data_IF_000165961225
#
_entry.id   IF_000165961225
#
_cell.length_a   1.000
_cell.length_b   1.000
_cell.length_c   1.000
_cell.angle_alpha   90.00
_cell.angle_beta   90.00
_cell.angle_gamma   90.00
#
_symmetry.space_group_name_H-M   'P 1'
#
loop_
_entity.id
_entity.type
_entity.pdbx_description
1 polymer ?
#
# COMPACT_ATOMS: atom_id res chain seq x y z
N UNK A 1 -6.22 -15.80 11.58
CA UNK A 1 -7.57 -15.28 11.43
C UNK A 1 -7.84 -14.07 12.23
N UNK A 2 -7.63 -14.08 13.39
CA UNK A 2 -8.10 -13.45 14.74
C UNK A 2 -7.23 -12.03 14.28
N UNK A 3 -5.79 -12.27 14.24
CA UNK A 3 -5.15 -11.34 14.43
C UNK A 3 -5.13 -10.83 12.57
N UNK A 4 -5.46 -11.20 11.83
CA UNK A 4 -5.80 -10.78 10.43
C UNK A 4 -6.98 -9.86 10.27
N UNK A 5 -8.53 -10.31 11.20
CA UNK A 5 -9.33 -8.97 11.55
C UNK A 5 -8.75 -8.02 12.44
N UNK A 6 -8.25 -8.08 13.41
CA UNK A 6 -7.48 -7.01 14.26
C UNK A 6 -6.77 -6.11 13.87
N UNK A 7 -5.77 -6.22 13.08
CA UNK A 7 -4.74 -5.46 11.96
C UNK A 7 -5.62 -4.72 10.53
N UNK A 8 -6.58 -5.71 9.87
CA UNK A 8 -7.33 -5.19 8.83
C UNK A 8 -7.91 -3.91 9.48
N UNK A 9 -8.71 -4.09 11.21
CA UNK A 9 -9.51 -3.27 11.61
C UNK A 9 -8.73 -1.92 11.56
N UNK A 10 -7.36 -1.82 12.33
CA UNK A 10 -7.12 -1.13 12.37
C UNK A 10 -6.16 -0.26 11.12
N UNK A 11 -5.89 -0.77 10.66
CA UNK A 11 -6.00 -0.38 8.94
C UNK A 11 -6.73 0.71 8.47
N UNK A 12 -8.16 -0.34 8.18
CA UNK A 12 -9.28 0.20 7.57
C UNK A 12 -9.16 1.79 8.72
N UNK A 13 -9.91 1.69 10.26
CA UNK A 13 -10.02 2.94 11.42
C UNK A 13 -9.13 4.03 11.19
N UNK A 14 -7.59 3.71 10.99
CA UNK A 14 -6.84 4.34 11.26
C UNK A 14 -6.64 4.91 9.87
N UNK A 15 -5.47 4.13 9.23
CA UNK A 15 -5.21 4.08 7.88
C UNK A 15 -6.02 5.12 6.57
N UNK A 16 -6.88 4.34 6.41
CA UNK A 16 -8.04 5.12 5.19
C UNK A 16 -8.41 6.21 5.94
N UNK A 17 -8.49 6.48 7.55
CA UNK A 17 -9.31 7.45 7.50
C UNK A 17 -8.11 8.66 7.85
N UNK A 18 -7.41 8.44 7.86
CA UNK A 18 -6.18 9.44 8.14
C UNK A 18 -5.83 9.96 6.54
N UNK A 19 -5.81 8.98 5.63
CA UNK A 19 -5.60 9.46 4.22
C UNK A 19 -6.65 10.24 3.50
N UNK A 20 -8.23 9.77 3.77
CA UNK A 20 -8.85 10.97 3.42
C UNK A 20 -8.89 12.34 4.45
N UNK A 21 -8.60 11.99 5.84
CA UNK A 21 -8.69 13.32 6.37
C UNK A 21 -8.02 14.59 6.02
N UNK A 22 -6.93 14.18 5.03
CA UNK A 22 -5.69 14.99 4.49
C UNK A 22 -6.21 15.87 3.43
N UNK A 23 -7.29 15.27 2.62
CA UNK A 23 -8.08 16.16 1.35
C UNK A 23 -8.64 17.23 1.89
N UNK A 24 -8.62 18.46 1.21
CA UNK A 24 -8.93 19.75 1.75
C UNK A 24 -8.41 20.11 2.66
N UNK A 25 -7.21 20.13 3.20
CA UNK A 25 -6.07 20.92 3.73
C UNK A 25 -6.55 20.32 5.34
N UNK A 26 -6.81 19.34 5.51
CA UNK A 26 -7.21 18.39 6.68
C UNK A 26 -8.48 18.96 7.14
N UNK A 27 -9.33 19.30 6.39
CA UNK A 27 -10.87 19.49 6.60
C UNK A 27 -12.29 18.67 6.38
N UNK A 28 -11.50 17.36 5.93
CA UNK A 28 -12.39 16.52 5.56
C UNK A 28 -12.81 15.63 7.01
N UNK A 29 -13.77 15.78 7.21
CA UNK A 29 -14.37 14.06 8.35
C UNK A 29 -14.82 12.92 7.73
N UNK A 30 -13.95 11.83 8.41
CA UNK A 30 -14.40 10.73 7.63
C UNK A 30 -14.96 9.77 8.78
N UNK A 31 -16.52 9.05 8.15
CA UNK A 31 -16.97 8.57 8.84
C UNK A 31 -17.10 6.97 8.53
N UNK A 32 -16.85 5.96 9.17
CA UNK A 32 -16.49 4.48 8.97
C UNK A 32 -17.74 3.76 9.58
N UNK A 33 -18.58 3.65 8.71
CA UNK A 33 -19.68 3.04 9.21
C UNK A 33 -19.96 1.27 9.37
N UNK A 34 -19.28 0.96 8.14
CA UNK A 34 -19.03 -1.02 8.07
C UNK A 34 -17.46 -1.01 7.16
N UNK A 35 -16.79 -2.38 7.72
CA UNK A 35 -15.74 -2.72 6.85
C UNK A 35 -15.45 -4.18 6.07
N UNK A 36 -15.19 -4.08 5.40
CA UNK A 36 -15.17 -5.80 4.73
C UNK A 36 -14.13 -6.72 5.49
N UNK A 37 -13.17 -5.65 5.82
CA UNK A 37 -12.12 -6.67 6.37
C UNK A 37 -12.34 -6.84 7.95
N UNK A 38 -13.19 -6.04 8.38
CA UNK A 38 -13.57 -6.25 10.23
C UNK A 38 -14.71 -7.31 10.64
N UNK A 39 -15.88 -7.09 9.57
CA UNK A 39 -17.24 -7.54 9.85
C UNK A 39 -17.86 -8.59 8.80
N UNK A 40 -16.67 -8.91 8.07
CA UNK A 40 -16.97 -9.78 6.78
C UNK A 40 -18.41 -9.24 5.84
N UNK A 41 -18.50 -7.96 5.91
CA UNK A 41 -19.74 -7.19 5.16
C UNK A 41 -19.37 -7.33 3.36
N UNK A 42 -20.05 -7.31 2.77
CA UNK A 42 -19.52 -7.10 1.31
C UNK A 42 -18.70 -6.05 1.03
N UNK A 43 -18.57 -5.05 1.16
CA UNK A 43 -17.83 -3.84 1.35
C UNK A 43 -17.43 -2.98 2.31
N UNK A 44 -16.90 -1.81 1.92
CA UNK A 44 -16.37 -0.89 3.06
C UNK A 44 -17.30 0.19 2.91
N UNK A 45 -17.73 1.33 4.15
CA UNK A 45 -18.52 2.03 4.13
C UNK A 45 -18.07 3.06 4.38
N UNK A 46 -17.50 4.20 3.52
CA UNK A 46 -17.03 5.25 3.90
C UNK A 46 -17.24 6.63 3.57
N UNK A 47 -17.77 7.24 4.70
CA UNK A 47 -18.37 8.59 4.21
C UNK A 47 -17.61 10.45 4.67
N UNK A 48 -16.96 10.21 3.36
CA UNK A 48 -16.15 11.33 3.65
C UNK A 48 -16.78 13.10 3.64
N UNK A 49 -16.87 13.75 4.59
CA UNK A 49 -17.86 14.85 4.78
C UNK A 49 -17.05 16.15 4.57
N UNK A 50 -17.16 16.98 3.81
CA UNK A 50 -16.45 17.97 3.85
C UNK A 50 -17.65 19.49 4.21
N UNK A 51 -17.53 19.83 5.37
CA UNK A 51 -18.60 20.92 5.70
C UNK A 51 -17.85 22.14 5.66
N UNK A 52 -18.54 22.87 4.80
CA UNK A 52 -18.60 24.30 4.28
C UNK A 52 -18.05 24.93 5.15
N UNK A 53 -19.00 25.14 6.10
CA UNK A 53 -18.45 26.10 7.65
C UNK A 53 -17.47 25.82 8.60
N UNK A 54 -16.78 24.33 8.18
CA UNK A 54 -15.60 24.39 8.74
C UNK A 54 -14.10 24.67 7.97
N UNK A 55 -15.01 25.43 6.84
CA UNK A 55 -13.75 25.56 5.81
C UNK A 55 -13.22 26.88 5.96
N UNK A 56 -12.19 27.17 6.35
CA UNK A 56 -11.64 28.66 5.99
C UNK A 56 -12.51 29.68 5.01
N UNK A 57 -12.35 30.84 4.68
CA UNK A 57 -12.89 32.07 3.93
C UNK A 57 -11.99 31.83 3.08
N UNK A 58 -10.11 32.03 3.23
CA UNK A 58 -9.32 31.89 2.11
C UNK A 58 -9.12 30.64 1.54
N UNK A 59 -9.65 29.33 1.85
CA UNK A 59 -9.47 27.86 1.65
C UNK A 59 -10.84 27.65 0.63
N UNK A 60 -12.09 28.30 0.73
CA UNK A 60 -13.29 28.02 0.50
C UNK A 60 -13.36 27.85 -1.48
N UNK A 61 -12.69 29.08 -1.98
CA UNK A 61 -12.71 28.99 -3.44
C UNK A 61 -12.13 27.61 -3.71
N UNK A 62 -10.93 27.59 -3.33
CA UNK A 62 -10.19 25.89 -3.90
C UNK A 62 -10.79 24.73 -3.30
N UNK A 63 -11.21 24.70 -1.90
CA UNK A 63 -12.69 23.25 -1.86
C UNK A 63 -13.68 23.31 -2.39
N UNK A 64 -14.32 24.40 -2.65
CA UNK A 64 -15.99 24.28 -3.07
C UNK A 64 -15.56 25.19 -4.85
N UNK A 65 -14.53 25.11 -5.46
CA UNK A 65 -15.11 25.41 -6.88
C UNK A 65 -15.36 24.75 -7.79
N UNK A 66 -16.97 25.07 -8.50
CA UNK A 66 -17.68 24.47 -9.20
C UNK A 66 -16.75 23.61 -10.20
N UNK A 67 -17.79 22.39 -10.50
CA UNK A 67 -16.78 21.59 -11.50
C UNK A 67 -17.29 21.90 -12.53
N UNK A 68 -15.88 22.10 -13.19
CA UNK A 68 -15.74 22.25 -15.09
C UNK A 68 -15.65 21.11 -15.71
N UNK A 69 -16.95 20.93 -16.33
CA UNK A 69 -16.77 19.52 -17.31
C UNK A 69 -16.24 19.61 -18.56
N UNK A 70 -15.55 20.58 -18.68
CA UNK A 70 -14.44 20.91 -19.79
C UNK A 70 -12.96 20.16 -19.41
N UNK A 71 -12.91 20.57 -17.86
CA UNK A 71 -11.61 19.76 -17.24
C UNK A 71 -11.17 18.58 -17.50
N UNK A 72 -9.89 18.61 -18.26
CA UNK A 72 -9.05 17.78 -18.65
C UNK A 72 -8.22 17.20 -17.91
N UNK A 73 -8.03 16.44 -17.39
CA UNK A 73 -7.21 15.62 -16.17
C UNK A 73 -6.06 15.35 -17.32
N UNK A 74 -4.78 16.22 -16.53
CA UNK A 74 -3.72 16.24 -16.81
C UNK A 74 -3.42 15.04 -17.50
N UNK A 75 -3.39 14.69 -18.82
CA UNK A 75 -2.03 13.52 -19.46
C UNK A 75 -0.71 13.51 -18.38
N UNK A 76 -0.54 12.64 -17.99
CA UNK A 76 1.28 12.70 -17.29
C UNK A 76 1.88 11.89 -18.39
N UNK A 77 2.44 12.42 -19.06
CA UNK A 77 3.18 11.63 -19.91
C UNK A 77 4.34 10.33 -18.73
N UNK A 78 4.21 8.91 -19.19
CA UNK A 78 5.02 8.40 -18.49
C UNK A 78 3.74 7.63 -17.70
N UNK A 79 2.78 7.58 -18.21
CA UNK A 79 1.50 6.75 -17.91
C UNK A 79 1.48 5.35 -17.38
N UNK A 80 2.59 4.01 -18.29
CA UNK A 80 3.36 3.43 -17.72
C UNK A 80 4.35 3.07 -16.67
N UNK A 81 5.13 3.86 -16.17
CA UNK A 81 5.44 4.10 -15.09
C UNK A 81 4.60 5.17 -13.48
N UNK A 82 4.02 5.80 -14.02
CA UNK A 82 2.83 6.35 -13.05
C UNK A 82 2.13 5.42 -12.62
N UNK A 83 1.53 4.40 -13.14
CA UNK A 83 0.23 3.43 -13.24
C UNK A 83 1.12 1.94 -12.23
N UNK A 84 2.40 2.01 -12.01
CA UNK A 84 3.23 0.78 -11.73
C UNK A 84 3.43 2.00 -10.17
N UNK A 85 3.89 2.98 -9.96
CA UNK A 85 3.86 3.61 -8.82
C UNK A 85 3.16 3.26 -7.57
N UNK A 86 1.85 3.55 -8.29
CA UNK A 86 0.65 3.80 -7.39
C UNK A 86 0.80 2.76 -5.91
N UNK A 87 0.29 1.41 -6.35
CA UNK A 87 0.39 0.70 -5.71
C UNK A 87 1.63 -0.15 -5.40
N UNK A 88 2.72 -0.13 -5.64
CA UNK A 88 4.10 -0.45 -5.39
C UNK A 88 4.81 0.97 -4.20
N UNK A 89 4.40 2.08 -4.96
CA UNK A 89 5.17 2.97 -3.65
C UNK A 89 4.08 2.59 -2.73
N UNK A 90 3.05 2.61 -2.39
CA UNK A 90 1.87 2.14 -1.11
C UNK A 90 2.46 1.29 -0.05
N UNK A 91 2.30 0.34 -1.03
CA UNK A 91 3.37 -1.66 -0.03
C UNK A 91 4.60 -1.05 0.74
N UNK A 92 5.43 -0.68 -0.56
CA UNK A 92 6.60 0.17 -0.12
C UNK A 92 6.81 1.12 1.07
N UNK A 93 5.74 2.29 0.80
CA UNK A 93 5.69 2.78 2.40
C UNK A 93 4.89 2.26 3.69
N UNK A 94 4.03 1.36 3.34
CA UNK A 94 3.94 0.85 4.31
C UNK A 94 4.75 -0.60 5.25
N UNK A 95 5.11 -1.35 4.78
CA UNK A 95 6.71 -1.95 4.71
C UNK A 95 7.33 -0.96 5.68
N UNK A 96 8.03 -0.25 5.28
CA UNK A 96 8.96 0.91 5.79
C UNK A 96 8.67 1.70 6.91
N UNK A 97 7.27 2.14 7.03
CA UNK A 97 6.61 2.78 8.36
C UNK A 97 6.35 2.21 9.14
N UNK A 98 6.20 0.45 8.82
CA UNK A 98 6.29 -0.85 9.66
C UNK A 98 7.48 -0.79 10.41
N UNK A 99 8.81 -0.64 9.64
CA UNK A 99 9.93 -1.17 9.93
C UNK A 99 10.54 0.14 11.10
N UNK A 100 10.43 1.12 10.38
CA UNK A 100 10.37 2.76 11.30
C UNK A 100 9.84 2.48 12.82
N UNK A 101 8.49 2.69 13.03
CA UNK A 101 7.73 2.04 14.20
C UNK A 101 8.50 0.77 14.67
N UNK A 102 9.14 0.03 14.41
CA UNK A 102 9.47 -1.25 15.08
C UNK A 102 10.90 -1.20 15.76
N UNK A 103 11.44 0.19 14.62
CA UNK A 103 12.94 0.50 15.93
C UNK A 103 12.75 1.37 16.23
N UNK A 104 11.45 2.04 16.56
CA UNK A 104 11.48 3.09 17.51
C UNK A 104 10.63 2.27 18.74
N UNK A 105 9.77 1.80 18.79
CA UNK A 105 9.12 1.30 19.52
C UNK A 105 9.91 -0.04 20.21
N UNK A 106 10.60 -0.99 20.04
CA UNK A 106 11.13 -2.48 20.00
C UNK A 106 12.44 -2.44 18.80
N UNK A 107 13.49 -1.67 19.16
CA UNK A 107 14.93 -1.92 18.30
C UNK A 107 15.46 -3.17 18.13
N UNK A 108 15.36 -3.59 19.74
CA UNK A 108 16.00 -5.02 19.76
C UNK A 108 15.93 -6.18 19.18
N UNK A 109 14.31 -5.99 18.83
CA UNK A 109 12.94 -6.92 17.92
C UNK A 109 12.62 -6.44 16.48
N UNK A 110 13.24 -5.49 16.31
CA UNK A 110 12.73 -4.75 14.80
C UNK A 110 13.09 -5.51 13.53
N UNK A 111 14.33 -6.01 13.66
CA UNK A 111 15.16 -6.69 12.23
C UNK A 111 14.12 -8.02 12.17
N UNK A 112 14.16 -9.08 13.53
CA UNK A 112 13.81 -9.89 13.43
C UNK A 112 12.17 -10.24 13.73
N UNK A 113 11.05 -9.12 13.87
CA UNK A 113 9.61 -9.33 13.76
C UNK A 113 9.83 -9.29 12.52
N UNK A 114 10.19 -8.22 11.90
CA UNK A 114 10.36 -7.89 10.59
C UNK A 114 10.55 -9.33 9.35
N UNK A 115 11.70 -9.09 9.73
CA UNK A 115 12.27 -10.92 8.78
C UNK A 115 11.38 -11.45 9.04
N UNK A 116 10.82 -12.18 10.29
CA UNK A 116 9.09 -13.33 10.06
C UNK A 116 8.14 -13.05 9.48
N UNK A 117 7.65 -11.91 9.64
CA UNK A 117 6.72 -11.00 8.79
C UNK A 117 7.24 -11.25 6.88
N UNK A 118 8.21 -10.94 6.53
CA UNK A 118 8.83 -10.91 5.26
C UNK A 118 8.85 -12.32 5.12
N UNK A 119 8.78 -13.15 5.35
CA UNK A 119 9.03 -14.62 5.08
C UNK A 119 7.89 -15.24 5.03
N UNK A 120 6.78 -15.03 5.94
CA UNK A 120 5.29 -15.29 6.00
C UNK A 120 4.18 -14.67 4.67
N UNK A 121 4.72 -13.48 4.16
CA UNK A 121 4.46 -12.21 3.19
C UNK A 121 4.76 -13.47 1.58
N UNK A 122 6.28 -13.78 2.10
CA UNK A 122 6.68 -14.27 0.55
C UNK A 122 6.02 -15.81 0.53
N UNK A 123 6.08 -16.62 1.04
CA UNK A 123 5.27 -17.88 1.07
C UNK A 123 3.59 -17.26 0.93
N UNK A 124 3.17 -16.26 1.39
CA UNK A 124 1.88 -16.34 1.06
C UNK A 124 1.91 -15.88 -0.29
N UNK A 125 2.11 -14.75 -0.76
CA UNK A 125 2.68 -13.94 -1.95
C UNK A 125 2.55 -15.22 -3.01
N UNK A 126 3.68 -16.27 -2.86
CA UNK A 126 4.27 -17.24 -3.76
C UNK A 126 2.91 -18.43 -4.09
N UNK A 127 2.42 -18.45 -3.04
CA UNK A 127 1.10 -19.62 -3.30
C UNK A 127 0.35 -18.97 -4.25
N UNK A 128 0.03 -17.98 -4.21
CA UNK A 128 -1.38 -16.91 -4.65
C UNK A 128 -1.06 -16.66 -5.82
N UNK A 129 0.57 -16.78 -6.36
CA UNK A 129 0.93 -16.42 -7.88
C UNK A 129 0.78 -17.59 -8.33
N UNK A 130 1.19 -18.93 -7.75
CA UNK A 130 1.23 -20.22 -8.11
C UNK A 130 -0.07 -20.73 -8.36
N UNK A 131 -0.71 -20.04 -7.87
CA UNK A 131 -2.35 -20.50 -7.75
C UNK A 131 -3.13 -19.82 -8.84
N UNK A 132 -3.01 -18.35 -9.34
CA UNK A 132 -3.07 -17.76 -9.95
C UNK A 132 -2.85 -18.51 -11.84
N UNK A 133 -1.00 -18.74 -11.29
CA UNK A 133 -0.54 -19.07 -12.86
C UNK A 133 -1.33 -20.81 -13.57
N UNK A 134 -1.26 -21.27 -12.59
CA UNK A 134 -2.00 -22.27 -13.08
C UNK A 134 -3.75 -21.88 -13.28
N UNK A 135 -4.44 -21.44 -12.76
CA UNK A 135 -5.78 -21.05 -13.17
C UNK A 135 -6.03 -20.27 -14.66
N UNK A 136 -5.03 -19.33 -14.79
CA UNK A 136 -4.79 -18.75 -15.81
C UNK A 136 -4.21 -19.42 -17.23
N UNK A 137 -4.19 -20.89 -16.60
CA UNK A 137 -3.01 -21.61 -17.91
C UNK A 137 -1.93 -21.18 -18.39
N UNK A 138 -1.22 -20.18 -17.76
CA UNK A 138 -0.27 -19.38 -17.87
C UNK A 138 0.96 -20.07 -17.36
N UNK A 139 2.16 -20.07 -17.79
CA UNK A 139 3.51 -20.37 -17.04
C UNK A 139 4.30 -19.51 -16.12
N UNK A 140 4.34 -20.14 -15.26
CA UNK A 140 4.92 -19.27 -14.15
C UNK A 140 6.90 -19.02 -14.79
N UNK A 141 6.71 -17.94 -14.50
CA UNK A 141 8.06 -17.14 -15.05
C UNK A 141 8.25 -15.49 -14.28
N UNK A 142 9.62 -15.13 -14.63
CA UNK A 142 10.27 -13.69 -13.66
C UNK A 142 8.88 -12.49 -14.97
N UNK A 143 8.81 -12.74 -15.66
CA UNK A 143 7.61 -11.90 -16.54
C UNK A 143 6.15 -11.73 -15.98
N UNK A 144 5.92 -13.07 -15.74
CA UNK A 144 4.47 -13.48 -14.97
C UNK A 144 4.43 -12.97 -13.95
N UNK A 145 5.68 -13.23 -12.95
CA UNK A 145 5.55 -12.60 -11.87
C UNK A 145 5.64 -11.14 -11.53
N UNK A 146 6.43 -10.46 -12.38
CA UNK A 146 6.14 -8.67 -12.38
C UNK A 146 4.90 -7.65 -12.94
N UNK A 147 4.31 -8.57 -13.79
CA UNK A 147 3.16 -8.19 -14.45
C UNK A 147 1.79 -8.53 -13.47
N UNK A 148 2.09 -9.87 -12.79
CA UNK A 148 0.88 -10.13 -11.54
C UNK A 148 1.35 -10.02 -10.07
N UNK A 149 2.34 -9.84 -9.59
CA UNK A 149 2.98 -8.97 -8.48
C UNK A 149 3.36 -7.66 -8.26
N UNK A 150 2.82 -6.85 -8.58
CA UNK A 150 3.70 -5.46 -9.14
C UNK A 150 4.16 -4.34 -8.16
N UNK A 151 4.77 -5.37 -7.25
CA UNK A 151 6.16 -4.99 -6.14
C UNK A 151 7.30 -5.04 -7.25
N UNK A 152 8.26 -3.85 -7.28
CA UNK A 152 9.63 -3.93 -8.52
C UNK A 152 10.05 -4.81 -8.21
N UNK A 153 10.51 -5.96 -8.42
CA UNK A 153 11.71 -6.81 -8.86
C UNK A 153 13.11 -6.21 -8.92
N UNK A 154 13.01 -5.27 -9.57
CA UNK A 154 14.12 -4.39 -9.85
C UNK A 154 14.37 -3.50 -9.06
N UNK A 155 14.69 -3.42 -7.47
CA UNK A 155 14.77 -2.41 -6.61
C UNK A 155 15.84 -1.80 -6.71
N UNK A 156 16.92 -1.90 -7.68
CA UNK A 156 18.73 -1.06 -7.65
C UNK A 156 18.18 0.27 -8.21
N UNK A 157 17.22 0.32 -9.30
CA UNK A 157 17.20 1.57 -9.99
C UNK A 157 15.88 2.31 -9.69
N UNK A 158 15.01 1.43 -8.93
CA UNK A 158 13.82 2.38 -8.40
C UNK A 158 14.33 3.73 -7.62
N UNK A 159 13.94 4.88 -8.04
CA UNK A 159 14.13 5.89 -7.25
C UNK A 159 13.17 6.00 -5.84
N UNK A 160 12.12 5.16 -5.52
CA UNK A 160 11.23 5.28 -4.33
C UNK A 160 12.32 5.00 -3.14
N UNK A 161 13.27 3.85 -3.53
CA UNK A 161 13.85 3.26 -2.62
C UNK A 161 15.31 4.35 -1.90
N UNK A 162 15.76 5.15 -2.79
CA UNK A 162 16.22 6.35 -2.22
C UNK A 162 15.49 7.18 -1.19
N UNK A 163 14.71 7.18 -1.30
CA UNK A 163 13.62 7.84 -0.17
C UNK A 163 13.01 6.95 1.13
N UNK A 164 13.52 5.50 1.28
CA UNK A 164 12.73 4.98 1.71
C UNK A 164 13.65 3.98 2.27
N UNK A 165 14.95 3.96 2.11
CA UNK A 165 16.16 2.95 2.76
C UNK A 165 17.18 3.23 3.92
N UNK A 166 16.12 3.65 4.62
CA UNK A 166 16.87 3.63 6.64
C UNK A 166 16.61 2.84 7.05
N UNK A 167 17.58 2.23 8.16
CA UNK A 167 17.37 1.13 8.72
C UNK A 167 17.53 -0.14 7.65
N UNK A 168 18.41 0.07 6.90
CA UNK A 168 18.64 -1.14 5.81
C UNK A 168 17.30 -2.00 4.95
N UNK A 169 16.54 -0.93 4.83
CA UNK A 169 14.89 -1.50 4.28
C UNK A 169 14.76 -2.05 3.23
N UNK A 170 15.72 -1.60 2.37
CA UNK A 170 16.00 -2.51 0.82
C UNK A 170 16.18 -3.08 0.97
N UNK A 171 17.98 -3.16 1.22
CA UNK A 171 18.51 -4.74 1.68
C UNK A 171 17.80 -5.76 2.55
N UNK A 172 17.10 -5.74 3.60
CA UNK A 172 16.35 -6.51 4.20
C UNK A 172 15.13 -6.64 3.24
N UNK A 173 14.31 -6.33 2.38
CA UNK A 173 13.11 -6.69 1.40
C UNK A 173 14.18 -7.84 0.64
N UNK A 174 14.95 -6.97 0.31
CA UNK A 174 15.34 -8.22 -0.70
C UNK A 174 16.13 -9.31 -0.83
N UNK A 175 16.39 -9.48 0.75
CA UNK A 175 17.00 -10.90 1.44
C UNK A 175 15.84 -11.53 2.56
N UNK A 176 15.04 -10.90 2.49
CA UNK A 176 14.39 -11.89 3.62
C UNK A 176 12.75 -11.62 2.43
N UNK A 177 12.54 -10.74 1.90
CA UNK A 177 11.02 -11.24 1.01
C UNK A 177 11.22 -11.71 -0.10
N UNK A 178 12.32 -11.07 -1.41
CA UNK A 178 12.49 -11.02 -2.46
C UNK A 178 13.29 -12.69 -3.13
N UNK A 179 13.97 -13.01 -2.19
CA UNK A 179 14.87 -14.58 -2.13
C UNK A 179 13.89 -15.48 -1.73
N UNK A 180 13.43 -15.37 -0.88
CA UNK A 180 12.05 -16.14 -0.39
C UNK A 180 11.32 -16.82 -1.44
N UNK A 181 10.49 -15.61 -1.96
CA UNK A 181 9.56 -15.41 -2.64
C UNK A 181 9.79 -16.30 -4.22
N UNK A 182 10.92 -15.38 -4.83
CA UNK A 182 11.37 -16.41 -5.82
C UNK A 182 11.94 -17.77 -5.98
N UNK A 183 12.48 -17.98 -4.88
CA UNK A 183 13.16 -19.77 -4.00
C UNK A 183 11.69 -20.11 -4.46
N UNK A 184 10.77 -20.12 -3.46
CA UNK A 184 9.55 -20.69 -3.47
C UNK A 184 8.69 -20.97 -4.61
N UNK A 185 8.52 -19.94 -5.66
CA UNK A 185 8.47 -20.18 -7.18
C UNK A 185 9.20 -21.03 -8.11
N UNK A 186 10.31 -20.68 -7.62
CA UNK A 186 11.20 -21.70 -8.81
C UNK A 186 11.91 -20.85 -9.81
N UNK A 187 12.08 -19.96 -9.81
CA UNK A 187 12.07 -18.50 -10.69
C UNK A 187 13.39 -18.12 -10.83
#
# INVERSE_FOLDING_TARGET
QHDARRIGRIYCEEFHRACYQEYAFGLTQVNLAQTLTQDGDGYCDFHVVLRKANVPSDKKAKCFAEYDPGYKVPQIDGSAEAGKSGFSSLCVRVYYYMLEVLYEECPDQAVKVMTKALHVWAEDAAEHLIQESTEMHQKLSREFADKHFPLYVNMDDDPLWNKYDRYGAKELLKTEFYKNFFERLGI
#
